data_IF_494731815436
#
_entry.id   IF_494731815436
#
_cell.length_a   1.000
_cell.length_b   1.000
_cell.length_c   1.000
_cell.angle_alpha   90.00
_cell.angle_beta   90.00
_cell.angle_gamma   90.00
#
_symmetry.space_group_name_H-M   'P 1'
#
loop_
_entity.id
_entity.type
_entity.pdbx_description
1 polymer ?
#
# COMPACT_ATOMS: atom_id res chain seq x y z
N UNK A 1 23.44 35.16 -48.30
CA UNK A 1 23.67 33.98 -47.65
C UNK A 1 22.89 34.68 -46.09
N UNK A 2 22.07 33.79 -45.72
CA UNK A 2 21.43 34.21 -44.34
C UNK A 2 21.72 32.85 -43.74
N UNK A 3 22.30 32.89 -42.88
CA UNK A 3 22.49 31.85 -41.76
C UNK A 3 21.06 31.47 -41.03
N UNK A 4 20.66 30.14 -40.71
CA UNK A 4 19.47 29.50 -40.04
C UNK A 4 19.63 30.01 -38.55
N UNK A 5 18.76 30.46 -37.86
CA UNK A 5 18.96 30.72 -36.46
C UNK A 5 18.38 28.89 -35.74
N UNK A 6 19.38 29.02 -34.92
CA UNK A 6 19.22 27.73 -34.56
C UNK A 6 18.30 27.45 -33.27
N UNK A 7 17.72 26.48 -34.14
CA UNK A 7 16.64 25.84 -33.65
C UNK A 7 16.47 25.61 -31.70
N UNK A 8 15.78 26.73 -31.21
CA UNK A 8 15.13 26.12 -29.61
C UNK A 8 15.11 24.98 -29.38
N UNK A 9 15.63 23.91 -29.00
CA UNK A 9 14.90 22.71 -28.99
C UNK A 9 13.93 23.41 -27.44
N UNK A 10 12.79 22.01 -27.58
CA UNK A 10 11.64 22.68 -26.70
C UNK A 10 12.67 22.39 -25.39
N UNK A 11 12.63 23.24 -24.22
CA UNK A 11 13.03 23.03 -22.77
C UNK A 11 12.35 21.87 -22.61
N UNK A 12 13.12 20.82 -22.21
CA UNK A 12 12.76 19.52 -21.19
C UNK A 12 12.31 19.98 -20.07
N UNK A 13 11.12 19.61 -19.65
CA UNK A 13 11.03 20.29 -18.84
C UNK A 13 11.66 20.15 -17.57
N UNK A 14 12.12 21.02 -16.20
CA UNK A 14 13.44 21.06 -15.86
C UNK A 14 12.97 19.85 -14.58
N UNK A 15 13.86 18.89 -14.72
CA UNK A 15 13.00 17.17 -13.78
C UNK A 15 13.04 17.22 -12.62
N UNK A 16 11.79 17.34 -12.24
CA UNK A 16 10.98 17.36 -10.67
C UNK A 16 11.85 16.25 -10.16
N UNK A 17 12.01 14.83 -11.00
CA UNK A 17 12.98 14.36 -10.05
C UNK A 17 14.54 14.46 -9.30
N UNK A 18 15.72 15.21 -9.93
CA UNK A 18 16.29 15.59 -9.20
C UNK A 18 16.39 16.55 -7.78
N UNK A 19 15.66 17.43 -7.47
CA UNK A 19 15.21 18.06 -6.32
C UNK A 19 14.69 17.35 -5.76
N UNK A 20 13.48 16.36 -5.95
CA UNK A 20 13.17 15.50 -4.73
C UNK A 20 14.62 14.46 -4.46
N UNK A 21 15.13 14.15 -5.32
CA UNK A 21 15.80 13.57 -4.76
C UNK A 21 16.98 14.27 -3.70
N UNK A 22 17.46 14.81 -3.55
CA UNK A 22 18.37 15.78 -3.10
C UNK A 22 17.95 16.49 -1.79
N UNK A 23 16.37 16.96 -1.79
CA UNK A 23 15.43 16.55 -0.75
C UNK A 23 15.39 15.60 0.42
N UNK A 24 15.35 14.23 -0.41
CA UNK A 24 15.53 12.92 0.05
C UNK A 24 16.73 12.71 0.86
N UNK A 25 17.88 13.06 -0.19
CA UNK A 25 18.99 12.44 0.89
C UNK A 25 19.53 13.22 2.23
N UNK A 26 19.10 14.51 1.98
CA UNK A 26 19.35 15.81 3.00
C UNK A 26 18.53 15.50 4.75
N UNK A 27 16.97 14.69 3.96
CA UNK A 27 16.32 14.26 4.87
C UNK A 27 16.57 13.01 5.55
N UNK A 28 17.64 12.16 4.91
CA UNK A 28 17.62 10.85 5.28
C UNK A 28 18.83 11.05 6.21
N UNK A 29 20.10 12.16 5.70
CA UNK A 29 21.20 12.59 7.03
C UNK A 29 20.46 12.73 8.30
N UNK A 30 19.39 13.96 8.36
CA UNK A 30 18.67 14.04 9.56
C UNK A 30 18.37 13.43 10.12
N UNK A 31 17.26 12.10 9.37
CA UNK A 31 16.72 11.00 10.32
C UNK A 31 18.17 9.82 10.39
N UNK A 32 19.43 9.93 9.62
CA UNK A 32 20.29 9.12 10.16
C UNK A 32 20.52 9.67 11.26
N UNK A 33 20.84 10.97 11.79
CA UNK A 33 21.05 11.91 13.05
C UNK A 33 20.43 11.32 13.82
N UNK A 34 18.56 11.96 13.82
CA UNK A 34 17.98 11.07 14.50
C UNK A 34 18.44 9.54 15.39
N UNK A 35 18.70 9.16 14.28
CA UNK A 35 18.51 7.76 14.44
C UNK A 35 19.62 7.03 15.64
N UNK A 36 21.20 7.89 15.52
CA UNK A 36 22.07 7.35 15.95
C UNK A 36 22.21 8.44 17.62
N UNK A 37 21.21 9.31 17.88
CA UNK A 37 21.28 9.89 18.77
C UNK A 37 19.88 8.83 20.08
N UNK A 38 18.97 8.43 19.29
CA UNK A 38 17.62 7.23 19.33
C UNK A 38 18.67 6.42 20.04
N UNK A 39 19.29 5.38 18.97
CA UNK A 39 19.72 4.36 19.04
C UNK A 39 20.81 4.53 20.54
N UNK A 40 21.79 5.54 20.35
CA UNK A 40 22.36 6.01 22.02
C UNK A 40 20.94 5.58 23.42
N UNK A 41 20.19 6.73 23.16
CA UNK A 41 19.49 6.86 24.12
C UNK A 41 18.73 5.13 24.92
N UNK A 42 18.31 4.37 23.42
CA UNK A 42 18.05 3.15 23.59
C UNK A 42 18.87 1.92 24.37
N UNK A 43 19.84 2.20 23.78
CA UNK A 43 21.13 1.22 24.21
C UNK A 43 21.78 1.78 26.14
N UNK A 44 21.06 2.72 26.33
CA UNK A 44 21.37 3.47 28.02
C UNK A 44 20.29 2.98 28.84
N UNK A 45 19.08 2.65 28.22
CA UNK A 45 17.81 2.49 28.76
C UNK A 45 17.67 0.80 29.06
N UNK A 46 17.61 0.15 27.49
CA UNK A 46 17.92 -1.29 27.63
C UNK A 46 18.75 -1.96 28.79
N UNK A 47 18.19 -2.88 29.55
CA UNK A 47 19.21 -3.57 30.19
C UNK A 47 19.58 -4.63 29.48
N UNK A 48 19.07 -5.31 28.55
CA UNK A 48 19.77 -6.22 27.61
C UNK A 48 19.37 -6.09 26.21
N UNK A 49 19.54 -5.66 25.85
CA UNK A 49 19.26 -5.23 23.88
C UNK A 49 19.53 -6.09 23.48
N UNK A 50 18.65 -6.99 22.61
CA UNK A 50 18.96 -8.28 21.94
C UNK A 50 18.09 -7.97 20.28
N UNK A 51 18.29 -8.77 19.56
CA UNK A 51 17.70 -9.13 18.44
C UNK A 51 16.61 -9.39 18.84
N UNK A 52 16.13 -10.55 18.97
CA UNK A 52 15.05 -10.97 19.23
C UNK A 52 13.89 -11.47 20.78
N UNK A 53 14.80 -11.79 21.55
CA UNK A 53 14.62 -11.56 23.04
C UNK A 53 13.73 -10.84 23.98
N UNK A 54 13.82 -10.56 25.07
CA UNK A 54 13.34 -9.95 26.11
C UNK A 54 13.02 -8.53 26.02
N UNK A 55 14.07 -7.80 25.26
CA UNK A 55 14.07 -6.24 24.89
C UNK A 55 14.66 -6.26 23.38
N UNK A 56 13.38 -6.81 22.92
CA UNK A 56 13.98 -6.66 21.13
C UNK A 56 13.90 -5.31 20.69
N UNK A 57 15.74 -4.98 19.87
CA UNK A 57 15.83 -3.94 18.75
C UNK A 57 14.75 -3.46 18.12
N UNK A 58 14.57 -4.92 17.80
CA UNK A 58 13.49 -4.86 16.39
C UNK A 58 12.33 -3.69 16.78
N UNK A 59 11.49 -3.80 18.13
CA UNK A 59 10.90 -3.31 18.60
C UNK A 59 10.81 -1.80 18.49
N UNK A 60 12.19 -1.35 19.17
CA UNK A 60 12.72 0.13 18.72
C UNK A 60 12.66 0.60 17.66
N UNK A 61 13.56 -0.03 17.06
CA UNK A 61 13.33 0.22 15.49
C UNK A 61 12.51 0.50 14.85
N UNK A 62 11.34 -0.15 14.39
CA UNK A 62 10.24 -0.55 14.54
C UNK A 62 9.37 1.09 14.52
N UNK A 63 9.16 1.28 16.09
CA UNK A 63 8.67 3.19 16.70
C UNK A 63 9.31 3.62 15.98
N UNK A 64 11.05 3.79 16.17
CA UNK A 64 11.22 5.00 15.11
C UNK A 64 11.39 4.90 14.18
N UNK A 65 11.41 4.22 13.17
CA UNK A 65 10.98 4.26 11.56
C UNK A 65 9.41 4.79 11.81
N UNK A 66 8.62 4.14 12.65
CA UNK A 66 7.33 4.44 12.08
C UNK A 66 7.09 6.29 12.30
N UNK A 67 7.73 6.38 13.73
CA UNK A 67 7.86 8.77 14.00
C UNK A 67 8.37 8.96 12.45
N UNK A 68 9.17 8.54 12.15
CA UNK A 68 10.15 8.88 10.46
C UNK A 68 9.81 9.15 9.47
N UNK A 69 8.75 8.00 9.03
CA UNK A 69 7.87 7.70 7.84
C UNK A 69 6.76 8.64 8.21
N UNK A 70 6.40 8.84 9.63
CA UNK A 70 4.75 9.78 9.71
C UNK A 70 5.44 11.59 9.55
N UNK A 71 6.85 12.05 9.89
CA UNK A 71 7.18 13.14 9.87
C UNK A 71 7.21 13.59 7.96
N UNK A 72 8.20 12.28 7.64
CA UNK A 72 8.53 12.55 6.41
C UNK A 72 7.38 12.11 5.65
N UNK A 73 6.25 11.58 5.06
CA UNK A 73 5.42 11.34 4.51
C UNK A 73 4.45 12.51 4.79
N UNK A 74 4.58 13.06 6.10
CA UNK A 74 3.45 14.22 5.83
C UNK A 74 4.08 15.63 5.24
N UNK A 75 5.37 15.74 5.24
CA UNK A 75 6.18 16.71 4.33
C UNK A 75 6.32 16.82 3.11
N UNK A 76 6.46 14.94 2.72
CA UNK A 76 5.91 14.94 1.35
C UNK A 76 5.32 15.05 0.22
N UNK A 77 4.22 14.85 0.98
CA UNK A 77 2.88 14.72 0.61
C UNK A 77 2.01 16.09 0.43
N UNK A 78 2.66 17.06 1.57
CA UNK A 78 2.14 18.42 1.55
C UNK A 78 2.96 18.95 0.40
N UNK A 79 4.12 19.05 0.47
CA UNK A 79 4.97 19.57 -0.37
C UNK A 79 4.55 19.67 -2.16
N UNK A 80 4.55 17.96 -2.32
CA UNK A 80 3.94 17.76 -3.11
C UNK A 80 2.73 18.56 -3.97
N UNK A 81 2.12 18.88 -3.51
CA UNK A 81 0.73 19.38 -3.74
C UNK A 81 1.55 20.72 -4.44
N UNK A 82 2.36 21.64 -4.36
CA UNK A 82 3.03 22.66 -4.83
C UNK A 82 3.40 22.53 -6.35
N UNK A 83 3.93 20.77 -6.71
CA UNK A 83 4.68 20.50 -7.78
C UNK A 83 4.08 20.38 -8.87
N UNK A 84 4.70 21.09 -10.44
CA UNK A 84 4.16 20.74 -11.69
C UNK A 84 3.31 19.44 -11.86
N UNK A 85 2.41 19.65 -12.51
CA UNK A 85 1.55 17.74 -12.58
C UNK A 85 0.83 17.56 -11.56
N UNK A 86 0.90 18.23 -10.00
CA UNK A 86 -0.12 17.95 -9.15
C UNK A 86 -0.72 18.97 -8.76
N UNK A 87 -1.16 19.49 -9.77
CA UNK A 87 -2.38 21.17 -9.41
C UNK A 87 -3.27 20.49 -8.98
N UNK A 88 -4.20 19.58 -9.54
CA UNK A 88 -5.03 18.94 -9.67
C UNK A 88 -5.41 18.77 -8.00
N UNK A 89 -4.60 18.36 -6.91
CA UNK A 89 -4.74 18.39 -5.98
C UNK A 89 -5.03 19.41 -5.18
N UNK A 90 -4.73 20.76 -6.06
CA UNK A 90 -5.40 22.23 -5.16
C UNK A 90 -6.78 22.32 -5.17
N UNK A 91 -7.38 21.97 -6.18
CA UNK A 91 -8.67 22.25 -6.90
C UNK A 91 -9.36 21.27 -5.81
N UNK A 92 -9.07 19.70 -4.90
CA UNK A 92 -9.44 19.41 -4.02
C UNK A 92 -10.14 20.02 -2.94
N UNK A 93 -11.70 19.65 -2.78
CA UNK A 93 -12.22 20.20 -1.58
C UNK A 93 -11.06 19.90 0.21
N UNK A 94 -11.37 20.86 0.64
CA UNK A 94 -10.14 20.67 1.87
C UNK A 94 -10.40 19.25 2.43
N UNK A 95 -11.30 18.96 3.19
CA UNK A 95 -11.74 17.83 3.97
C UNK A 95 -11.26 16.57 3.12
N UNK A 96 -11.42 16.77 1.81
CA UNK A 96 -11.01 15.79 0.67
C UNK A 96 -9.31 15.25 0.59
N UNK A 97 -8.60 16.23 0.74
CA UNK A 97 -6.95 16.36 0.83
C UNK A 97 -6.79 15.67 2.32
N UNK A 98 -7.24 16.05 3.20
CA UNK A 98 -7.01 15.93 4.68
C UNK A 98 -7.07 14.23 5.05
N UNK A 99 -8.47 14.21 4.43
CA UNK A 99 -8.28 12.31 4.11
C UNK A 99 -7.31 12.33 3.36
N UNK A 100 -7.06 12.55 2.21
CA UNK A 100 -5.73 11.47 1.40
C UNK A 100 -4.76 11.80 1.95
N UNK A 101 -4.03 13.06 3.00
CA UNK A 101 -3.09 12.91 3.66
C UNK A 101 -2.92 11.81 4.69
N UNK A 102 -4.12 11.57 5.38
CA UNK A 102 -4.01 10.81 6.54
C UNK A 102 -3.98 9.60 6.33
N UNK A 103 -4.27 9.04 5.18
CA UNK A 103 -4.45 8.04 4.68
C UNK A 103 -2.87 7.63 4.25
N UNK A 104 -2.58 8.25 3.86
CA UNK A 104 -0.71 8.04 3.43
C UNK A 104 -0.10 7.89 4.37
N UNK A 105 0.12 9.22 5.13
CA UNK A 105 0.67 8.85 6.72
C UNK A 105 0.29 7.63 7.49
N UNK A 106 -0.66 7.52 7.98
CA UNK A 106 -1.11 6.57 8.17
C UNK A 106 -0.17 4.92 7.77
N UNK A 107 -0.13 5.02 6.12
CA UNK A 107 0.16 3.98 5.20
C UNK A 107 1.69 3.31 5.78
N UNK A 108 1.94 4.58 5.40
CA UNK A 108 3.76 4.78 5.40
C UNK A 108 4.31 4.65 7.09
N UNK A 109 3.81 5.29 7.81
CA UNK A 109 3.73 5.06 8.75
C UNK A 109 3.78 3.76 9.75
N UNK A 110 2.34 2.34 9.82
CA UNK A 110 2.07 1.37 9.71
C UNK A 110 2.82 0.77 9.00
N UNK A 111 3.50 1.04 7.42
CA UNK A 111 4.28 0.23 6.81
C UNK A 111 6.13 0.19 7.06
N UNK A 112 6.30 1.32 7.87
CA UNK A 112 7.63 1.16 8.02
C UNK A 112 7.78 1.05 9.47
N UNK A 113 6.84 0.73 10.13
CA UNK A 113 6.75 -0.34 11.28
C UNK A 113 6.58 -1.67 10.88
N UNK A 114 5.92 -1.99 10.74
CA UNK A 114 5.94 -3.41 9.77
C UNK A 114 7.24 -4.06 9.36
N UNK A 115 7.25 -3.53 7.95
CA UNK A 115 8.52 -3.96 7.26
C UNK A 115 9.82 -3.83 8.35
N UNK A 116 9.91 -2.81 9.21
CA UNK A 116 11.43 -2.88 10.10
C UNK A 116 11.34 -4.07 11.05
N UNK A 117 10.21 -4.55 11.73
CA UNK A 117 10.06 -5.26 12.82
C UNK A 117 9.98 -6.64 12.25
N UNK A 118 9.13 -7.39 10.89
CA UNK A 118 9.32 -8.13 10.35
C UNK A 118 11.54 -8.23 9.67
N UNK A 119 11.65 -7.38 9.28
CA UNK A 119 13.03 -7.73 8.65
C UNK A 119 13.92 -7.99 10.05
N UNK A 120 13.79 -7.69 11.20
CA UNK A 120 14.60 -7.76 11.87
C UNK A 120 14.35 -8.89 12.84
N UNK A 121 13.11 -9.08 12.91
CA UNK A 121 12.50 -10.64 13.58
C UNK A 121 12.79 -11.98 12.27
N UNK A 122 13.37 -11.51 11.21
CA UNK A 122 14.13 -12.68 10.38
C UNK A 122 15.69 -12.53 10.67
N UNK A 123 15.95 -11.17 10.81
CA UNK A 123 17.76 -11.17 11.07
C UNK A 123 17.55 -11.88 12.57
N UNK A 124 16.76 -12.03 13.49
CA UNK A 124 16.79 -12.40 14.71
C UNK A 124 16.92 -14.19 14.37
N UNK A 125 16.43 -14.64 13.69
CA UNK A 125 16.29 -16.13 13.16
C UNK A 125 17.84 -16.67 12.73
N UNK A 126 18.94 -16.14 12.40
CA UNK A 126 20.00 -16.24 11.99
C UNK A 126 21.01 -15.56 13.21
N UNK A 127 20.35 -15.10 13.57
CA UNK A 127 22.20 -14.10 14.85
C UNK A 127 20.85 -14.40 15.87
N UNK A 128 21.15 -15.87 16.31
CA UNK A 128 20.31 -16.02 17.71
C UNK A 128 21.46 -16.06 18.98
N UNK A 129 20.92 -14.79 20.26
CA UNK A 129 21.24 -14.91 20.98
C UNK A 129 22.40 -13.34 20.53
N UNK A 130 22.77 -13.09 19.61
CA UNK A 130 23.21 -11.97 19.74
C UNK A 130 23.19 -10.17 20.11
N UNK A 131 24.04 -9.97 20.70
CA UNK A 131 23.35 -8.93 22.11
C UNK A 131 23.66 -7.70 20.77
N UNK A 132 23.14 -6.69 21.01
CA UNK A 132 22.71 -5.09 20.56
C UNK A 132 23.61 -3.93 21.53
N UNK A 133 25.25 -4.13 21.77
CA UNK A 133 26.22 -3.26 22.47
C UNK A 133 25.56 -1.81 21.63
N UNK A 134 25.62 -0.81 22.28
CA UNK A 134 25.63 0.78 22.03
C UNK A 134 26.41 0.81 20.77
N UNK A 135 27.82 0.36 20.47
CA UNK A 135 27.71 0.34 18.70
C UNK A 135 26.86 0.32 18.04
N UNK A 136 26.54 -0.76 17.75
CA UNK A 136 25.34 -1.46 17.20
C UNK A 136 24.23 -0.88 17.03
N UNK A 137 23.59 -0.49 18.29
CA UNK A 137 22.37 0.08 18.66
C UNK A 137 22.43 1.41 17.89
N UNK A 138 23.25 2.04 17.75
CA UNK A 138 23.59 3.64 16.78
C UNK A 138 23.68 3.68 15.96
N UNK A 139 24.18 2.27 15.34
CA UNK A 139 24.74 2.34 14.09
C UNK A 139 23.09 1.98 13.08
N UNK A 140 22.88 0.73 14.04
CA UNK A 140 21.65 0.00 12.86
C UNK A 140 20.70 0.97 12.74
N UNK A 141 20.11 1.68 13.87
CA UNK A 141 19.39 2.57 14.19
C UNK A 141 19.43 3.84 13.00
N UNK A 142 20.80 4.71 13.22
CA UNK A 142 21.49 5.45 12.08
C UNK A 142 21.11 5.19 10.44
N UNK A 143 21.24 3.51 10.16
CA UNK A 143 20.68 3.32 8.74
C UNK A 143 19.00 3.23 8.77
N UNK A 144 18.36 2.45 9.49
CA UNK A 144 16.94 2.12 9.56
C UNK A 144 16.38 3.25 9.06
N UNK A 145 16.61 4.50 10.64
CA UNK A 145 15.23 5.75 10.51
C UNK A 145 16.32 6.60 9.16
N UNK A 146 17.37 6.81 9.10
CA UNK A 146 17.68 7.19 7.71
C UNK A 146 17.12 6.17 6.10
N UNK A 147 17.38 5.50 6.22
CA UNK A 147 16.74 5.06 4.72
C UNK A 147 14.88 4.76 4.98
N UNK A 148 14.33 4.72 5.83
CA UNK A 148 13.12 5.18 6.19
C UNK A 148 13.08 5.99 5.84
N UNK A 149 13.51 7.59 6.20
CA UNK A 149 12.92 8.76 5.97
C UNK A 149 13.13 8.86 4.37
N UNK A 150 14.30 8.47 3.60
CA UNK A 150 14.57 8.51 2.50
C UNK A 150 13.51 8.01 1.96
N UNK A 151 13.22 6.26 1.80
CA UNK A 151 12.34 5.80 0.92
C UNK A 151 11.44 6.47 0.59
N UNK A 152 10.85 6.65 2.07
CA UNK A 152 9.02 7.43 2.64
C UNK A 152 8.91 8.59 1.69
N UNK A 153 9.97 9.65 1.93
CA UNK A 153 10.00 10.92 1.36
C UNK A 153 9.71 10.74 0.16
N UNK A 154 10.47 9.69 -1.06
CA UNK A 154 10.38 9.70 -2.18
C UNK A 154 9.11 8.95 -2.53
N UNK A 155 8.80 8.11 -1.70
CA UNK A 155 6.86 7.66 -1.96
C UNK A 155 6.29 8.73 -2.10
N UNK A 156 6.02 9.29 -1.26
CA UNK A 156 4.85 10.11 -0.76
C UNK A 156 5.09 11.49 -1.59
N UNK A 157 6.62 11.83 -1.49
CA UNK A 157 6.55 13.66 -2.50
C UNK A 157 6.18 13.39 -4.62
N UNK A 158 6.05 11.59 -4.32
CA UNK A 158 5.84 11.36 -5.74
C UNK A 158 4.77 10.67 -6.53
N UNK A 159 3.77 10.58 -5.66
CA UNK A 159 2.58 10.07 -5.33
C UNK A 159 2.05 9.94 -7.12
N UNK A 160 1.48 8.88 -7.37
CA UNK A 160 0.80 8.58 -8.70
C UNK A 160 -0.01 7.44 -8.69
N UNK A 161 -0.86 7.21 -9.47
CA UNK A 161 -2.20 5.84 -9.64
C UNK A 161 -1.13 4.72 -9.26
N UNK A 162 -0.11 4.87 -10.26
CA UNK A 162 1.04 3.51 -10.28
C UNK A 162 1.66 3.18 -8.82
N UNK A 163 1.94 4.09 -8.24
CA UNK A 163 2.70 4.51 -6.88
C UNK A 163 1.84 3.85 -5.64
N UNK A 164 0.68 4.43 -5.44
CA UNK A 164 -0.49 3.89 -4.86
C UNK A 164 -0.79 2.65 -4.89
N UNK A 165 -0.87 1.83 -6.39
CA UNK A 165 -1.04 0.47 -6.54
C UNK A 165 -0.32 -0.24 -5.76
N UNK A 166 1.13 0.00 -5.90
CA UNK A 166 2.55 -0.30 -5.45
C UNK A 166 2.66 -0.30 -4.24
N UNK A 167 2.31 0.90 -3.46
CA UNK A 167 2.27 0.68 -2.38
C UNK A 167 1.20 0.27 -1.47
N UNK A 168 0.18 -0.12 -1.60
CA UNK A 168 -1.36 -0.96 -1.94
C UNK A 168 -0.98 -2.55 -1.80
N UNK A 169 0.00 -2.72 -2.28
CA UNK A 169 0.52 -4.10 -3.03
C UNK A 169 1.21 -4.70 -1.46
N UNK A 170 2.02 -3.72 -1.36
CA UNK A 170 3.65 -3.88 -0.48
C UNK A 170 2.91 -3.75 0.92
N UNK A 171 1.79 -3.05 1.24
CA UNK A 171 0.93 -2.69 2.57
C UNK A 171 0.55 -4.40 2.93
N UNK A 172 -0.40 -4.66 1.71
CA UNK A 172 -0.98 -5.64 1.83
C UNK A 172 0.18 -7.31 2.46
N UNK A 173 1.08 -7.25 1.51
CA UNK A 173 2.14 -7.98 1.05
C UNK A 173 2.32 -8.27 3.00
N UNK A 174 3.57 -6.98 3.15
CA UNK A 174 4.06 -6.84 4.20
C UNK A 174 3.21 -7.61 5.55
N UNK A 175 2.12 -6.31 5.39
CA UNK A 175 1.14 -7.10 6.41
C UNK A 175 0.63 -8.24 7.25
N UNK A 176 0.29 -8.89 5.80
CA UNK A 176 0.16 -10.13 6.56
C UNK A 176 1.12 -11.11 6.44
N UNK A 177 2.40 -11.05 5.64
CA UNK A 177 3.04 -11.64 6.26
C UNK A 177 3.89 -11.42 7.58
N UNK A 178 3.69 -10.17 7.81
CA UNK A 178 4.24 -9.78 9.39
C UNK A 178 3.19 -10.48 10.02
N UNK A 179 1.84 -10.92 10.26
CA UNK A 179 0.87 -11.60 10.85
C UNK A 179 1.13 -12.83 10.93
N UNK A 180 1.59 -13.23 9.67
CA UNK A 180 1.51 -14.50 9.71
C UNK A 180 2.86 -14.81 10.60
N UNK A 181 4.12 -14.18 10.55
CA UNK A 181 5.24 -14.94 11.64
C UNK A 181 4.69 -14.25 12.89
N UNK A 182 3.99 -13.88 13.32
CA UNK A 182 3.73 -13.12 14.50
C UNK A 182 2.16 -13.82 15.58
N UNK A 183 1.83 -14.81 14.76
CA UNK A 183 0.83 -15.24 15.27
C UNK A 183 0.89 -16.86 16.33
N UNK A 184 0.41 -16.47 17.29
CA UNK A 184 0.77 -17.74 18.13
C UNK A 184 0.17 -19.04 17.84
N UNK A 185 -0.52 -19.42 16.54
CA UNK A 185 -0.78 -20.70 16.34
C UNK A 185 -0.16 -21.13 15.06
N UNK A 186 0.48 -22.11 15.23
CA UNK A 186 1.77 -22.53 13.98
C UNK A 186 0.76 -23.26 12.89
N UNK A 187 -0.71 -23.22 13.13
CA UNK A 187 -1.70 -24.01 12.19
C UNK A 187 -3.13 -23.54 11.56
N UNK A 188 -2.28 -22.01 11.80
CA UNK A 188 -3.75 -21.04 11.86
C UNK A 188 -4.16 -21.24 9.72
N UNK A 189 -3.62 -21.62 9.03
CA UNK A 189 -3.96 -21.93 7.92
C UNK A 189 -4.83 -23.00 7.89
N UNK A 190 -5.07 -24.32 8.51
CA UNK A 190 -6.26 -25.28 8.29
C UNK A 190 -7.61 -24.48 8.37
N UNK A 191 -7.60 -23.33 9.29
CA UNK A 191 -9.02 -22.61 9.36
C UNK A 191 -9.33 -21.83 8.54
N UNK A 192 -9.07 -21.08 8.21
CA UNK A 192 -9.51 -19.91 7.05
C UNK A 192 -7.97 -18.23 7.44
N UNK A 193 -7.88 -17.61 6.21
CA UNK A 193 -6.95 -16.77 5.99
C UNK A 193 -7.41 -15.31 7.10
N UNK A 194 -8.92 -15.39 7.27
CA UNK A 194 -9.04 -14.04 8.69
C UNK A 194 -9.09 -14.54 10.04
N UNK A 195 -8.31 -15.73 9.84
CA UNK A 195 -7.87 -16.32 11.02
C UNK A 195 -7.10 -15.96 11.71
N UNK A 196 -5.85 -15.00 11.09
CA UNK A 196 -4.91 -14.10 11.57
C UNK A 196 -5.39 -12.78 12.02
N UNK A 197 -6.69 -12.45 11.97
CA UNK A 197 -7.06 -11.41 12.67
C UNK A 197 -8.11 -12.25 14.05
N UNK A 198 -7.97 -13.17 14.62
CA UNK A 198 -8.98 -13.83 15.42
C UNK A 198 -8.34 -14.01 16.86
N UNK A 199 -7.19 -13.80 17.15
CA UNK A 199 -6.48 -13.82 18.45
C UNK A 199 -6.54 -12.91 19.23
N UNK A 200 -6.43 -13.04 20.68
CA UNK A 200 -5.70 -11.95 21.54
C UNK A 200 -4.29 -11.50 21.57
N UNK A 201 -3.74 -11.41 20.44
CA UNK A 201 -2.36 -11.24 20.07
C UNK A 201 -1.94 -10.26 18.76
N UNK A 202 -0.69 -10.14 19.08
CA UNK A 202 -0.07 -9.01 18.49
C UNK A 202 0.00 -9.07 16.60
N UNK A 203 -0.46 -10.24 16.41
CA UNK A 203 -0.93 -10.36 14.39
C UNK A 203 -2.28 -10.31 14.64
N UNK A 204 -3.16 -10.42 15.52
CA UNK A 204 -4.22 -10.05 15.15
C UNK A 204 -4.53 -8.31 14.97
N UNK A 205 -4.07 -7.44 15.48
CA UNK A 205 -3.66 -6.00 15.38
C UNK A 205 -3.02 -6.08 14.06
N UNK A 206 -2.15 -6.68 13.87
CA UNK A 206 -1.10 -6.45 12.51
C UNK A 206 -2.44 -6.45 11.54
N UNK A 207 -3.11 -7.71 11.55
CA UNK A 207 -3.85 -8.18 10.23
C UNK A 207 -4.89 -7.08 10.22
N UNK A 208 -5.44 -7.20 11.51
CA UNK A 208 -6.72 -6.58 11.36
C UNK A 208 -6.24 -4.68 10.82
N UNK A 209 -5.67 -4.42 11.68
CA UNK A 209 -4.99 -2.90 11.29
C UNK A 209 -4.64 -2.83 10.03
N UNK A 210 -4.23 -3.60 9.13
CA UNK A 210 -3.71 -3.50 7.99
C UNK A 210 -5.06 -3.80 6.67
N UNK A 211 -5.78 -4.48 7.29
CA UNK A 211 -6.69 -4.21 6.37
C UNK A 211 -7.79 -2.74 6.14
N UNK A 212 -8.30 -2.47 8.02
CA UNK A 212 -8.70 -0.86 8.10
C UNK A 212 -7.95 0.28 7.45
N UNK A 213 -6.56 -0.07 7.21
CA UNK A 213 -5.51 1.46 6.55
C UNK A 213 -5.69 0.65 5.46
N UNK A 214 -5.15 -0.25 4.81
CA UNK A 214 -5.63 -1.07 3.59
C UNK A 214 -7.50 -0.52 2.63
N UNK A 215 -8.13 -0.89 3.62
CA UNK A 215 -9.38 -0.10 3.16
C UNK A 215 -9.44 1.17 2.54
N UNK A 216 -8.92 2.06 3.89
CA UNK A 216 -8.50 3.43 3.50
C UNK A 216 -7.85 4.15 2.72
N UNK A 217 -6.79 3.12 2.66
CA UNK A 217 -5.89 3.49 1.21
C UNK A 217 -6.50 3.14 -0.42
N UNK A 218 -7.46 2.13 -0.21
CA UNK A 218 -7.90 1.80 -1.35
C UNK A 218 -9.25 3.28 -1.50
N UNK A 219 -9.93 3.45 -0.56
CA UNK A 219 -11.19 4.92 -0.76
C UNK A 219 -10.38 5.64 -1.24
N UNK A 220 -8.77 6.25 -0.73
CA UNK A 220 -7.70 7.39 -0.98
C UNK A 220 -7.97 7.54 -2.20
N UNK A 221 -7.10 6.14 -2.73
CA UNK A 221 -6.65 6.06 -4.02
C UNK A 221 -7.93 5.96 -5.41
N UNK A 222 -9.44 5.32 -4.67
CA UNK A 222 -10.15 5.77 -5.65
C UNK A 222 -10.68 7.32 -6.30
N UNK A 223 -10.02 7.89 -5.30
CA UNK A 223 -9.82 9.55 -5.61
C UNK A 223 -8.80 9.69 -7.28
N UNK A 224 -7.31 8.81 -6.99
CA UNK A 224 -6.78 9.49 -8.34
C UNK A 224 -7.31 8.67 -9.56
N UNK A 225 -8.06 7.44 -9.50
CA UNK A 225 -8.63 6.60 -9.96
C UNK A 225 -9.44 7.71 -10.72
N UNK A 226 -10.56 8.28 -9.83
CA UNK A 226 -11.57 9.40 -10.33
C UNK A 226 -10.91 10.25 -11.32
N UNK A 227 -9.74 11.02 -11.03
CA UNK A 227 -8.92 11.97 -11.70
C UNK A 227 -8.35 11.52 -13.28
N UNK A 228 -7.93 10.03 -13.08
CA UNK A 228 -7.32 9.40 -14.47
C UNK A 228 -8.24 9.19 -15.34
N UNK A 229 -9.63 8.46 -14.81
CA UNK A 229 -10.39 8.42 -15.80
C UNK A 229 -11.01 9.68 -16.14
N UNK A 230 -11.24 10.49 -15.71
CA UNK A 230 -11.72 12.30 -15.99
C UNK A 230 -10.83 12.24 -17.29
N UNK A 231 -10.14 12.34 -17.33
CA UNK A 231 -8.52 12.77 -17.99
C UNK A 231 -8.33 11.70 -19.39
N UNK A 232 -9.00 10.34 -19.62
CA UNK A 232 -9.36 10.12 -20.37
C UNK A 232 -10.52 10.14 -21.17
N UNK A 233 -11.72 10.42 -20.27
CA UNK A 233 -12.64 10.87 -21.00
C UNK A 233 -12.32 12.22 -21.81
N UNK A 234 -12.05 13.25 -21.10
CA UNK A 234 -11.51 14.64 -21.76
C UNK A 234 -10.96 14.19 -23.20
N UNK A 235 -9.46 13.45 -22.87
CA UNK A 235 -8.93 12.70 -24.14
C UNK A 235 -9.70 12.22 -25.46
N UNK A 236 -11.29 11.95 -24.97
CA UNK A 236 -11.72 11.07 -25.73
C UNK A 236 -11.34 9.52 -26.10
N UNK A 237 -10.58 8.51 -25.49
CA UNK A 237 -10.40 7.51 -24.93
C UNK A 237 -11.19 6.68 -24.38
N UNK A 238 -11.79 6.87 -23.70
CA UNK A 238 -12.89 6.72 -22.91
C UNK A 238 -14.06 6.76 -23.70
N UNK A 239 -14.99 6.40 -24.19
CA UNK A 239 -16.48 6.25 -24.89
C UNK A 239 -17.85 6.73 -23.92
N UNK A 240 -17.51 5.99 -22.87
CA UNK A 240 -18.31 5.79 -21.73
C UNK A 240 -18.19 6.82 -20.85
N UNK A 241 -18.74 8.12 -19.80
CA UNK A 241 -18.32 8.80 -19.52
C UNK A 241 -18.67 8.57 -18.57
N UNK A 242 -19.47 7.62 -17.87
CA UNK A 242 -19.94 6.69 -16.51
C UNK A 242 -19.08 5.87 -15.89
N UNK A 243 -17.96 5.65 -16.69
CA UNK A 243 -16.93 5.19 -16.20
C UNK A 243 -16.15 5.73 -15.17
N UNK A 244 -15.89 7.41 -15.48
CA UNK A 244 -14.98 7.65 -14.54
C UNK A 244 -16.06 7.97 -13.21
N UNK A 245 -16.83 8.04 -12.98
CA UNK A 245 -17.94 7.92 -11.59
C UNK A 245 -17.90 6.77 -11.22
N UNK A 246 -18.71 5.75 -11.95
CA UNK A 246 -19.35 3.83 -11.36
C UNK A 246 -17.34 3.46 -10.58
N UNK A 247 -16.56 3.87 -11.85
CA UNK A 247 -15.18 2.71 -11.18
C UNK A 247 -14.80 3.27 -10.12
N UNK A 248 -14.56 4.61 -9.36
CA UNK A 248 -13.91 5.28 -8.47
C UNK A 248 -15.08 4.48 -7.19
N UNK A 249 -16.32 5.15 -7.42
CA UNK A 249 -17.13 4.69 -6.57
C UNK A 249 -17.09 2.86 -6.16
N UNK A 250 -16.95 2.37 -7.45
CA UNK A 250 -16.85 0.50 -6.66
C UNK A 250 -15.31 0.36 -5.96
N UNK A 251 -14.47 0.93 -6.54
CA UNK A 251 -12.95 1.22 -5.26
C UNK A 251 -13.27 1.52 -4.19
N UNK A 252 -14.51 2.75 -3.76
CA UNK A 252 -14.61 3.17 -2.81
C UNK A 252 -15.46 2.03 -1.64
N UNK A 253 -16.43 1.57 -2.28
CA UNK A 253 -17.25 0.58 -1.30
C UNK A 253 -16.24 -0.61 -1.21
N UNK A 254 -15.53 -0.69 -2.50
CA UNK A 254 -14.57 -2.16 -1.79
C UNK A 254 -13.76 -1.55 -0.46
N UNK A 255 -12.83 -1.01 -0.82
CA UNK A 255 -12.06 0.39 0.27
C UNK A 255 -12.68 0.23 1.45
N UNK A 256 -14.16 0.42 1.57
CA UNK A 256 -14.90 0.54 2.51
C UNK A 256 -15.17 -1.19 3.22
N UNK A 257 -15.50 -1.83 2.16
CA UNK A 257 -15.39 -3.82 2.55
C UNK A 257 -14.27 -3.72 3.31
N UNK A 258 -13.49 -3.70 3.19
CA UNK A 258 -12.24 -4.18 3.29
C UNK A 258 -11.71 -3.76 4.39
N UNK A 259 -11.87 -2.35 4.69
CA UNK A 259 -11.49 -1.86 6.61
C UNK A 259 -12.84 -2.40 7.29
N UNK A 260 -14.05 -2.94 6.60
CA UNK A 260 -15.11 -3.67 7.41
C UNK A 260 -14.39 -5.20 7.96
N UNK A 261 -14.04 -5.52 7.22
CA UNK A 261 -13.23 -7.11 7.28
C UNK A 261 -12.07 -6.86 8.52
N UNK A 262 -11.35 -5.82 8.93
CA UNK A 262 -10.73 -5.67 9.91
C UNK A 262 -11.59 -4.89 11.15
N UNK A 263 -12.25 -4.18 10.75
CA UNK A 263 -13.23 -3.82 12.02
C UNK A 263 -14.22 -5.07 12.39
N UNK A 264 -14.87 -5.45 12.01
CA UNK A 264 -15.19 -7.07 12.53
C UNK A 264 -14.55 -8.43 12.24
N UNK A 265 -13.64 -8.75 13.06
CA UNK A 265 -12.88 -10.10 13.38
C UNK A 265 -13.83 -10.83 13.26
N UNK A 266 -13.81 -12.08 12.55
CA UNK A 266 -14.81 -13.14 12.15
C UNK A 266 -15.27 -13.92 13.59
N UNK A 267 -14.10 -13.59 14.77
CA UNK A 267 -14.82 -14.30 16.35
C UNK A 267 -15.39 -13.24 16.67
N UNK A 268 -15.56 -11.81 16.59
CA UNK A 268 -16.59 -11.00 17.13
C UNK A 268 -17.84 -10.60 16.25
N UNK A 269 -18.03 -10.90 15.01
CA UNK A 269 -19.46 -11.16 14.37
C UNK A 269 -18.98 -11.35 13.18
N UNK A 270 -19.26 -12.40 12.84
CA UNK A 270 -19.39 -13.49 11.79
C UNK A 270 -20.49 -13.28 11.07
N UNK A 271 -21.26 -12.45 10.73
CA UNK A 271 -22.12 -11.86 9.88
C UNK A 271 -21.50 -11.31 9.07
N UNK A 272 -21.17 -9.61 9.81
CA UNK A 272 -20.80 -8.40 9.81
C UNK A 272 -19.24 -9.07 8.64
N UNK A 273 -18.63 -10.15 9.31
CA UNK A 273 -17.68 -10.22 8.48
C UNK A 273 -17.53 -10.73 7.09
N UNK A 274 -18.92 -11.60 7.12
CA UNK A 274 -18.61 -12.68 6.11
C UNK A 274 -19.40 -11.50 4.76
N UNK A 275 -20.57 -10.53 5.27
CA UNK A 275 -20.85 -9.75 4.39
C UNK A 275 -20.15 -8.57 3.62
N UNK A 276 -19.07 -8.42 4.78
CA UNK A 276 -18.25 -7.38 4.48
C UNK A 276 -16.97 -7.81 3.05
N UNK A 277 -16.39 -9.17 3.72
CA UNK A 277 -15.50 -9.92 2.54
C UNK A 277 -16.45 -10.31 1.83
N UNK A 278 -17.46 -10.83 1.38
CA UNK A 278 -18.68 -11.30 0.14
C UNK A 278 -18.73 -10.03 -0.45
N UNK A 279 -19.03 -9.16 -0.11
CA UNK A 279 -19.61 -7.68 -0.33
C UNK A 279 -18.19 -6.76 -1.40
N UNK A 280 -17.21 -7.20 -1.01
CA UNK A 280 -16.14 -7.13 -1.63
C UNK A 280 -15.40 -7.90 -3.10
N UNK A 281 -15.61 -8.77 -2.50
CA UNK A 281 -15.51 -9.65 -3.97
C UNK A 281 -16.91 -9.39 -4.90
N UNK A 282 -17.86 -9.32 -4.44
CA UNK A 282 -18.95 -8.90 -5.40
C UNK A 282 -19.05 -7.50 -6.37
N UNK A 283 -18.56 -6.62 -5.36
CA UNK A 283 -17.91 -5.50 -6.19
C UNK A 283 -16.83 -5.64 -7.31
N UNK A 284 -15.72 -6.38 -6.78
CA UNK A 284 -15.27 -7.00 -7.81
C UNK A 284 -15.35 -7.34 -9.09
N UNK A 285 -16.81 -8.62 -9.05
CA UNK A 285 -17.12 -9.12 -10.32
C UNK A 285 -18.02 -8.12 -11.15
N UNK A 286 -18.98 -7.22 -9.66
CA UNK A 286 -19.36 -5.94 -10.77
C UNK A 286 -18.08 -5.19 -11.91
N UNK A 287 -17.17 -4.85 -11.11
CA UNK A 287 -16.10 -4.23 -11.91
C UNK A 287 -15.70 -4.74 -13.22
N UNK A 288 -15.44 -6.00 -12.76
CA UNK A 288 -14.92 -6.75 -13.97
C UNK A 288 -16.31 -6.93 -14.85
N UNK A 289 -17.56 -7.53 -15.07
CA UNK A 289 -18.48 -7.72 -15.62
C UNK A 289 -19.19 -6.28 -16.50
N UNK A 290 -19.15 -5.38 -15.30
CA UNK A 290 -19.08 -3.60 -16.50
C UNK A 290 -18.28 -3.16 -17.19
N UNK A 291 -17.39 -3.90 -17.10
CA UNK A 291 -15.98 -3.27 -17.37
C UNK A 291 -16.47 -3.02 -19.67
N UNK A 292 -16.28 -4.32 -19.86
CA UNK A 292 -16.84 -3.52 -21.51
C UNK A 292 -17.77 -2.75 -22.00
N UNK A 293 -18.49 -2.04 -21.03
CA UNK A 293 -19.55 -1.03 -21.03
C UNK A 293 -19.22 0.67 -20.57
N UNK A 294 -18.30 -0.26 -18.85
CA UNK A 294 -18.00 1.52 -18.59
C UNK A 294 -16.46 2.02 -18.78
N UNK A 295 -15.55 0.94 -19.57
CA UNK A 295 -14.60 1.29 -19.55
C UNK A 295 -14.30 1.36 -21.28
N UNK A 296 -15.35 0.81 -21.91
CA UNK A 296 -15.44 1.42 -23.86
C UNK A 296 -14.25 2.19 -24.31
N UNK A 297 -13.27 1.86 -25.06
CA UNK A 297 -12.09 2.43 -25.59
C UNK A 297 -10.67 2.51 -24.83
N UNK A 298 -11.05 1.21 -23.81
CA UNK A 298 -9.45 0.45 -23.50
C UNK A 298 -9.07 -0.32 -24.37
N UNK A 299 -7.92 -0.94 -24.53
CA UNK A 299 -7.29 -1.49 -25.51
C UNK A 299 -8.01 -2.93 -25.42
N UNK A 300 -7.80 -3.99 -26.79
CA UNK A 300 -8.51 -5.41 -26.36
C UNK A 300 -7.87 -5.86 -25.25
N UNK A 301 -6.18 -6.21 -24.88
CA UNK A 301 -5.55 -6.95 -23.94
C UNK A 301 -5.67 -6.56 -22.41
N UNK A 302 -6.60 -5.65 -22.25
CA UNK A 302 -7.29 -5.05 -20.98
C UNK A 302 -8.51 -5.92 -20.41
N UNK A 303 -9.01 -5.94 -21.24
CA UNK A 303 -10.19 -6.78 -21.87
C UNK A 303 -10.17 -8.68 -21.42
N UNK A 304 -9.46 -8.68 -22.01
CA UNK A 304 -8.69 -9.84 -22.21
C UNK A 304 -8.26 -10.50 -20.84
N UNK A 305 -7.03 -9.61 -20.23
CA UNK A 305 -6.89 -10.03 -18.69
C UNK A 305 -7.69 -9.33 -17.95
N UNK A 306 -8.56 -8.73 -17.97
CA UNK A 306 -9.65 -8.63 -17.07
C UNK A 306 -10.80 -10.07 -17.21
N UNK A 307 -10.94 -10.90 -17.88
CA UNK A 307 -11.42 -11.44 -18.25
C UNK A 307 -11.08 -12.96 -17.80
N UNK A 308 -9.51 -13.03 -17.71
CA UNK A 308 -8.88 -13.95 -17.07
C UNK A 308 -9.04 -13.78 -15.34
N UNK A 309 -8.95 -12.57 -15.27
CA UNK A 309 -9.24 -12.48 -13.60
C UNK A 309 -10.51 -12.87 -13.34
N UNK A 310 -11.68 -12.41 -14.00
CA UNK A 310 -12.73 -13.26 -13.78
C UNK A 310 -13.31 -14.74 -13.99
N UNK A 311 -12.46 -15.62 -15.10
CA UNK A 311 -12.44 -17.05 -14.87
C UNK A 311 -11.94 -17.90 -13.47
N UNK A 312 -10.48 -16.78 -13.29
CA UNK A 312 -9.82 -17.42 -12.43
C UNK A 312 -10.59 -17.07 -11.10
N UNK A 313 -11.13 -16.22 -11.36
CA UNK A 313 -12.43 -15.75 -9.80
C UNK A 313 -13.61 -17.10 -9.68
N UNK A 314 -14.21 -17.14 -10.42
CA UNK A 314 -15.37 -17.94 -10.76
C UNK A 314 -15.31 -19.42 -10.77
N UNK A 315 -13.17 -19.65 -11.34
CA UNK A 315 -12.84 -20.97 -11.20
C UNK A 315 -12.57 -21.23 -9.32
N UNK A 316 -11.79 -20.48 -8.88
CA UNK A 316 -11.82 -20.24 -7.22
C UNK A 316 -12.81 -20.72 -6.58
N UNK A 317 -14.12 -20.16 -7.12
CA UNK A 317 -15.60 -20.33 -6.16
C UNK A 317 -15.90 -21.81 -6.64
N UNK A 318 -15.96 -22.29 -7.73
CA UNK A 318 -16.16 -23.84 -7.71
C UNK A 318 -15.11 -24.67 -7.63
N UNK A 319 -13.97 -24.38 -7.31
CA UNK A 319 -13.28 -25.17 -6.52
C UNK A 319 -13.17 -25.25 -4.72
N UNK A 320 -14.17 -24.16 -4.34
CA UNK A 320 -14.74 -24.27 -3.09
C UNK A 320 -15.73 -24.45 -2.72
N UNK A 321 -16.65 -24.60 -3.48
CA UNK A 321 -17.69 -25.11 -3.25
C UNK A 321 -18.17 -26.47 -2.57
N UNK A 322 -18.70 -27.22 -2.03
CA UNK A 322 -18.98 -28.52 -1.26
C UNK A 322 -19.32 -29.48 -2.30
N UNK A 323 -19.51 -29.49 -3.23
CA UNK A 323 -19.72 -30.08 -4.51
C UNK A 323 -18.22 -30.96 -5.10
N UNK A 324 -17.25 -29.67 -4.98
CA UNK A 324 -16.13 -30.07 -5.59
C UNK A 324 -15.10 -30.11 -4.15
N UNK A 325 -15.16 -29.57 -3.16
CA UNK A 325 -14.42 -29.36 -2.08
C UNK A 325 -12.79 -29.56 -2.34
N UNK A 326 -12.06 -29.15 -3.13
CA UNK A 326 -10.74 -28.91 -3.51
C UNK A 326 -10.09 -27.95 -2.94
N UNK A 327 -10.28 -26.72 -2.64
CA UNK A 327 -10.01 -25.81 -1.93
C UNK A 327 -10.24 -25.48 -0.71
N UNK A 328 -9.44 -25.54 0.44
CA UNK A 328 -10.04 -24.78 1.56
C UNK A 328 -10.25 -23.42 1.87
N UNK A 329 -11.03 -23.01 3.17
CA UNK A 329 -11.57 -21.82 2.83
C UNK A 329 -10.56 -20.97 3.30
N UNK A 330 -8.88 -20.92 3.75
CA UNK A 330 -8.23 -20.55 3.34
C UNK A 330 -7.61 -20.13 2.27
N UNK A 331 -6.88 -21.48 1.29
CA UNK A 331 -7.12 -21.22 0.24
C UNK A 331 -7.53 -20.26 -0.48
N UNK A 332 -9.15 -20.73 -0.80
CA UNK A 332 -10.01 -19.88 -1.56
C UNK A 332 -9.64 -18.12 -1.25
N UNK A 333 -9.73 -17.84 -0.33
CA UNK A 333 -9.66 -16.29 0.66
C UNK A 333 -7.78 -15.46 0.04
N UNK A 334 -6.96 -16.73 0.18
CA UNK A 334 -6.00 -16.17 -0.25
C UNK A 334 -6.31 -15.88 -1.68
N UNK A 335 -6.57 -16.41 -2.38
CA UNK A 335 -6.52 -16.72 -3.75
C UNK A 335 -7.34 -15.49 -4.43
N UNK A 336 -8.52 -15.69 -3.85
CA UNK A 336 -9.07 -14.15 -4.18
C UNK A 336 -8.73 -12.81 -3.90
N UNK A 337 -8.53 -13.00 -2.51
CA UNK A 337 -7.55 -11.97 -2.49
C UNK A 337 -6.39 -11.39 -3.28
N UNK A 338 -5.79 -12.33 -3.34
CA UNK A 338 -4.35 -12.13 -4.32
C UNK A 338 -4.85 -11.70 -5.88
N UNK A 339 -5.89 -12.10 -6.51
CA UNK A 339 -6.79 -11.98 -7.68
C UNK A 339 -7.43 -10.18 -7.85
N UNK A 340 -8.07 -9.99 -6.55
CA UNK A 340 -8.25 -8.73 -6.55
C UNK A 340 -7.28 -7.55 -6.68
N UNK A 341 -6.32 -7.98 -5.77
CA UNK A 341 -4.91 -6.94 -5.89
C UNK A 341 -4.34 -6.90 -7.15
N UNK A 342 -3.87 -8.25 -7.74
CA UNK A 342 -3.50 -8.73 -8.78
C UNK A 342 -4.18 -7.76 -10.10
N UNK A 343 -5.40 -7.80 -10.02
CA UNK A 343 -6.07 -7.32 -11.49
C UNK A 343 -5.92 -6.05 -10.79
N UNK A 344 -5.95 -4.99 -9.65
CA UNK A 344 -5.73 -3.61 -9.51
C UNK A 344 -4.58 -3.22 -9.89
N UNK A 345 -3.73 -3.82 -10.00
CA UNK A 345 -2.17 -3.38 -10.63
C UNK A 345 -2.20 -4.01 -11.92
N UNK A 346 -2.82 -4.65 -12.30
CA UNK A 346 -2.67 -4.70 -14.40
C UNK A 346 -3.65 -3.69 -14.87
N UNK A 347 -5.05 -3.58 -13.67
CA UNK A 347 -5.55 -1.87 -14.44
C UNK A 347 -5.08 -0.99 -14.29
N UNK A 348 -4.57 -0.61 -13.81
CA UNK A 348 -3.64 0.75 -13.15
C UNK A 348 -2.17 1.46 -14.26
N UNK A 349 -1.64 -0.22 -14.63
CA UNK A 349 -0.88 -0.37 -16.04
C UNK A 349 -1.75 0.10 -16.98
N UNK A 350 -3.16 -0.23 -17.17
CA UNK A 350 -3.58 -0.14 -18.45
C UNK A 350 -4.24 1.36 -18.72
N UNK A 351 -4.56 2.24 -17.06
CA UNK A 351 -5.14 3.50 -16.94
C UNK A 351 -4.04 4.79 -17.09
N UNK A 352 -2.55 4.09 -17.05
CA UNK A 352 -1.36 4.79 -17.32
C UNK A 352 -0.78 5.08 -18.57
N UNK A 353 -0.99 3.70 -19.24
CA UNK A 353 -0.92 3.44 -20.58
C UNK A 353 -1.61 4.50 -21.67
N UNK A 354 -2.94 4.37 -21.03
CA UNK A 354 -3.54 5.01 -21.94
C UNK A 354 -3.64 6.72 -22.06
N UNK A 355 -3.41 7.33 -20.39
CA UNK A 355 -3.08 8.61 -20.45
C UNK A 355 -1.80 8.89 -21.50
N UNK A 356 -0.53 8.31 -21.62
CA UNK A 356 0.52 8.63 -22.76
C UNK A 356 0.25 9.08 -24.17
N UNK A 357 -0.85 8.21 -24.56
CA UNK A 357 -0.86 8.57 -25.96
C UNK A 357 -0.94 10.04 -26.53
N UNK A 358 -0.10 10.67 -26.70
CA UNK A 358 -0.20 11.55 -27.70
C UNK A 358 0.42 11.18 -28.83
#
# INVERSE_FOLDING_TARGET
MTSPSPATLPDGTPAPTRRIESEAVYLAFAGGVVGAVYGLVVAFIAARLTLADEDPFAMWASIGAAVVAAVSSTIGYWRARRRPGQEWRRTLPSWKFTVNTISVVIVHTVLAFLATYALYRVLALGFIGLPVVTFWAVVLMTVTLGLTTYIVYLSASSMTTQRMSSLLMAFIVIGTLTAMVTTPDPEWWTVHFSHLGSFDALSSWIFNGTLIAGGLLVTTFAVYIANDMDQLVAAGVLANPRGARVVPVLFVVMGIMLACVGIFPVDVNLALHNISASGMAAMFIVLLVSGPNLLRGMPRTYFVASWSFFAATIASVILFIPAVGYFSLTAFEIIVFALIFGWIAVFIRFLEAADRTD
#
